data_IF_641791296032
#
_entry.id   IF_641791296032
#
_cell.length_a   1.000
_cell.length_b   1.000
_cell.length_c   1.000
_cell.angle_alpha   90.00
_cell.angle_beta   90.00
_cell.angle_gamma   90.00
#
_symmetry.space_group_name_H-M   'P 1'
#
loop_
_entity.id
_entity.type
_entity.pdbx_description
1 polymer ?
#
# COMPACT_ATOMS: atom_id res chain seq x y z
N UNK A 1 6.59 24.82 -16.32
CA UNK A 1 6.11 24.13 -17.19
C UNK A 1 6.78 23.84 -17.52
N UNK A 2 7.01 21.92 -17.70
CA UNK A 2 8.06 21.97 -18.69
C UNK A 2 7.64 21.72 -20.31
N UNK A 3 8.59 22.53 -20.93
CA UNK A 3 7.86 22.00 -22.50
C UNK A 3 7.87 20.71 -23.34
N UNK A 4 7.28 20.63 -24.03
CA UNK A 4 7.10 19.55 -25.25
C UNK A 4 8.64 19.27 -25.58
N UNK A 5 9.48 19.88 -26.16
CA UNK A 5 10.77 19.89 -26.49
C UNK A 5 11.83 19.29 -24.83
N UNK A 6 11.65 19.53 -23.81
CA UNK A 6 12.37 18.81 -22.84
C UNK A 6 11.51 17.55 -22.61
N UNK A 7 10.16 17.25 -22.79
CA UNK A 7 9.52 16.06 -22.99
C UNK A 7 10.89 14.72 -23.80
N UNK A 8 10.36 15.58 -24.63
CA UNK A 8 11.37 15.10 -25.98
C UNK A 8 12.96 14.56 -25.67
N UNK A 9 13.29 15.51 -24.94
CA UNK A 9 15.06 15.47 -24.62
C UNK A 9 14.92 14.67 -23.46
N UNK A 10 13.99 14.30 -22.17
CA UNK A 10 14.06 13.03 -21.19
C UNK A 10 13.68 12.45 -22.10
N UNK A 11 12.76 11.96 -22.99
CA UNK A 11 12.45 10.12 -24.02
C UNK A 11 13.63 9.74 -24.76
N UNK A 12 14.42 10.75 -25.41
CA UNK A 12 15.72 10.56 -25.80
C UNK A 12 16.53 10.02 -25.16
N UNK A 13 16.90 10.54 -24.08
CA UNK A 13 17.76 10.17 -23.01
C UNK A 13 17.44 8.82 -22.76
N UNK A 14 16.32 8.65 -22.27
CA UNK A 14 15.52 7.36 -21.22
C UNK A 14 15.55 6.19 -22.33
N UNK A 15 15.50 6.45 -23.57
CA UNK A 15 15.21 5.46 -24.25
C UNK A 15 15.99 5.53 -25.72
N UNK A 16 17.39 5.81 -25.86
CA UNK A 16 18.19 6.12 -26.31
C UNK A 16 18.87 3.79 -26.70
N UNK A 17 18.45 3.42 -25.92
CA UNK A 17 19.50 1.67 -26.01
C UNK A 17 18.37 1.12 -26.32
N UNK A 18 16.84 1.19 -26.49
CA UNK A 18 16.14 0.16 -26.20
C UNK A 18 15.64 0.35 -27.52
N UNK A 19 15.22 -0.86 -28.40
CA UNK A 19 14.72 -1.02 -29.89
C UNK A 19 13.47 -0.39 -30.46
N UNK A 20 13.30 0.21 -31.05
CA UNK A 20 12.23 0.99 -31.54
C UNK A 20 11.48 0.18 -32.79
N UNK A 21 10.10 0.57 -32.85
CA UNK A 21 9.32 -0.19 -33.94
C UNK A 21 9.83 0.72 -35.19
N UNK A 22 9.76 -0.12 -36.00
CA UNK A 22 9.78 0.39 -37.34
C UNK A 22 8.68 1.39 -37.75
N UNK A 23 9.38 2.55 -38.60
CA UNK A 23 8.30 3.25 -38.96
C UNK A 23 7.33 2.52 -39.90
N UNK A 24 6.05 2.88 -40.40
CA UNK A 24 5.19 1.88 -41.39
C UNK A 24 4.17 0.72 -41.31
N UNK A 25 4.64 0.17 -40.10
CA UNK A 25 4.42 -1.34 -39.65
C UNK A 25 2.64 -0.78 -39.43
N UNK A 26 2.16 -1.94 -39.96
CA UNK A 26 0.54 -2.44 -39.27
C UNK A 26 0.57 -2.44 -37.83
N UNK A 27 -0.79 -2.42 -37.50
CA UNK A 27 -1.15 -2.54 -36.08
C UNK A 27 -0.53 -3.73 -35.38
N UNK A 28 -0.85 -5.01 -36.05
CA UNK A 28 -0.55 -6.55 -35.85
C UNK A 28 1.01 -6.73 -35.90
N UNK A 29 1.60 -6.01 -36.77
CA UNK A 29 2.68 -6.32 -37.07
C UNK A 29 3.56 -5.30 -36.15
N UNK A 30 3.12 -4.40 -35.96
CA UNK A 30 3.51 -3.91 -34.06
C UNK A 30 3.64 -4.37 -33.39
N UNK A 31 1.93 -5.19 -32.89
CA UNK A 31 1.95 -5.74 -31.84
C UNK A 31 3.17 -7.13 -31.84
N UNK A 32 3.66 -7.90 -32.70
CA UNK A 32 4.36 -9.13 -32.75
C UNK A 32 6.08 -8.58 -33.01
N UNK A 33 6.06 -7.47 -33.48
CA UNK A 33 7.59 -6.64 -32.81
C UNK A 33 7.92 -6.27 -31.50
N UNK A 34 6.41 -5.70 -31.07
CA UNK A 34 6.74 -5.74 -29.29
C UNK A 34 7.22 -6.71 -28.35
N UNK A 35 6.18 -7.78 -29.06
CA UNK A 35 6.36 -8.77 -27.86
C UNK A 35 7.67 -9.56 -28.69
N UNK A 36 8.51 -9.92 -29.66
CA UNK A 36 9.38 -10.27 -30.07
C UNK A 36 10.26 -9.48 -29.03
N UNK A 37 10.71 -7.85 -29.19
CA UNK A 37 11.20 -7.17 -28.29
C UNK A 37 11.58 -7.56 -26.95
N UNK A 38 10.42 -8.15 -26.39
CA UNK A 38 10.32 -8.30 -24.98
C UNK A 38 10.57 -9.52 -24.50
N UNK A 39 10.50 -10.91 -25.72
CA UNK A 39 11.20 -11.88 -25.67
C UNK A 39 12.60 -11.82 -25.85
N UNK A 40 13.08 -11.32 -26.70
CA UNK A 40 14.65 -11.51 -26.81
C UNK A 40 14.94 -10.16 -26.20
N UNK A 41 14.39 -9.32 -25.02
CA UNK A 41 15.44 -8.40 -23.83
C UNK A 41 16.40 -9.20 -23.06
N UNK A 42 17.56 -8.78 -22.48
CA UNK A 42 18.47 -9.68 -21.81
C UNK A 42 17.37 -9.34 -20.57
N UNK A 43 17.04 -10.71 -19.89
CA UNK A 43 16.31 -11.17 -18.95
C UNK A 43 14.95 -11.46 -18.85
N UNK A 44 14.31 -11.13 -20.37
CA UNK A 44 13.13 -11.84 -20.63
C UNK A 44 11.70 -10.60 -20.20
N UNK A 45 10.93 -10.99 -20.60
CA UNK A 45 9.50 -10.15 -20.59
C UNK A 45 9.43 -9.54 -19.26
N UNK A 46 9.60 -9.96 -18.17
CA UNK A 46 9.56 -8.83 -17.09
C UNK A 46 10.57 -8.39 -16.47
N UNK A 47 11.82 -8.77 -17.24
CA UNK A 47 13.04 -7.36 -17.05
C UNK A 47 12.65 -6.40 -18.16
N UNK A 48 12.41 -6.69 -19.41
CA UNK A 48 11.73 -5.70 -20.07
C UNK A 48 10.98 -4.77 -19.54
N UNK A 49 9.78 -5.61 -19.00
CA UNK A 49 8.49 -4.58 -18.64
C UNK A 49 8.93 -3.66 -17.08
N UNK A 50 9.62 -4.46 -16.68
CA UNK A 50 10.38 -3.81 -15.23
C UNK A 50 10.77 -2.30 -15.90
N UNK A 51 12.23 -2.34 -16.30
CA UNK A 51 12.31 -1.50 -16.99
C UNK A 51 12.06 -0.50 -17.87
N UNK A 52 10.90 -0.93 -18.97
CA UNK A 52 9.90 0.30 -19.35
C UNK A 52 9.07 1.27 -18.27
N UNK A 53 8.42 0.17 -17.34
CA UNK A 53 7.96 0.71 -15.90
C UNK A 53 9.03 1.95 -15.21
N UNK A 54 9.94 1.91 -15.10
CA UNK A 54 11.17 2.33 -14.54
C UNK A 54 11.39 3.31 -15.28
N UNK A 55 11.74 3.19 -16.24
CA UNK A 55 12.00 4.72 -17.39
C UNK A 55 11.15 5.86 -17.62
N UNK A 56 9.29 5.23 -17.82
CA UNK A 56 8.23 6.20 -17.72
C UNK A 56 8.51 6.55 -15.98
N UNK A 57 8.11 6.19 -15.39
CA UNK A 57 8.47 6.57 -13.77
C UNK A 57 9.12 7.87 -13.42
N UNK A 58 10.70 7.83 -14.40
CA UNK A 58 11.81 8.29 -14.38
C UNK A 58 11.35 9.93 -14.99
N UNK A 59 11.00 9.47 -16.32
CA UNK A 59 10.78 10.42 -17.18
C UNK A 59 9.70 11.54 -16.20
N UNK A 60 8.68 10.70 -15.78
CA UNK A 60 7.37 12.19 -15.12
C UNK A 60 7.94 12.29 -14.11
N UNK A 61 9.00 11.85 -13.30
CA UNK A 61 9.39 12.43 -11.85
C UNK A 61 10.72 13.67 -12.42
N UNK A 62 11.20 13.14 -13.33
CA UNK A 62 12.12 14.69 -13.89
C UNK A 62 11.33 15.86 -14.21
N UNK A 63 10.31 15.44 -15.32
CA UNK A 63 9.39 16.22 -15.74
C UNK A 63 8.65 17.01 -14.94
N UNK A 64 8.45 16.67 -13.81
CA UNK A 64 7.65 17.11 -12.62
C UNK A 64 8.77 18.00 -11.63
N UNK A 65 10.25 17.85 -11.69
CA UNK A 65 10.99 18.12 -10.99
C UNK A 65 11.47 19.55 -11.50
N UNK A 66 11.65 19.43 -13.09
CA UNK A 66 11.41 20.40 -13.86
C UNK A 66 10.30 21.49 -14.31
N UNK A 67 8.88 21.34 -13.68
CA UNK A 67 7.79 22.08 -13.43
C UNK A 67 7.97 22.84 -12.17
N UNK A 68 8.32 22.07 -10.87
CA UNK A 68 8.00 22.59 -9.80
C UNK A 68 9.13 22.38 -9.16
N UNK A 69 10.36 21.49 -8.84
CA UNK A 69 11.20 21.00 -8.10
C UNK A 69 12.33 22.28 -8.17
N UNK A 70 13.26 21.00 -8.75
CA UNK A 70 15.16 22.19 -8.32
C UNK A 70 15.42 22.15 -9.26
N UNK A 71 14.88 21.27 -10.71
CA UNK A 71 15.35 21.32 -12.25
C UNK A 71 14.63 22.49 -12.74
N UNK A 72 14.54 23.52 -12.10
CA UNK A 72 14.14 24.57 -12.53
C UNK A 72 15.48 25.13 -13.94
N UNK A 73 16.92 24.76 -12.70
CA UNK A 73 17.91 25.40 -13.26
C UNK A 73 17.74 25.02 -14.86
N UNK A 74 18.42 25.47 -15.89
CA UNK A 74 18.32 24.88 -17.07
C UNK A 74 19.62 24.12 -17.03
N UNK A 75 20.68 24.42 -16.71
CA UNK A 75 22.01 23.66 -16.50
C UNK A 75 21.70 22.68 -15.22
N UNK A 76 21.04 22.42 -14.14
CA UNK A 76 20.82 21.28 -13.44
C UNK A 76 19.59 20.22 -14.47
N UNK A 77 19.11 20.47 -15.08
CA UNK A 77 18.62 19.98 -15.76
C UNK A 77 19.16 19.29 -16.96
N UNK A 78 20.31 19.84 -17.83
CA UNK A 78 20.82 19.48 -18.53
C UNK A 78 21.68 18.28 -18.53
N UNK A 79 22.51 18.33 -17.34
CA UNK A 79 23.29 17.94 -16.40
C UNK A 79 22.57 16.54 -16.18
N UNK A 80 20.81 16.37 -15.78
CA UNK A 80 20.88 15.62 -15.16
C UNK A 80 19.53 15.09 -16.97
N UNK A 81 19.52 15.49 -17.62
CA UNK A 81 19.24 14.87 -19.12
C UNK A 81 20.55 14.24 -19.24
N UNK A 82 21.74 14.60 -19.39
CA UNK A 82 22.99 13.95 -19.68
C UNK A 82 23.20 12.56 -19.08
N UNK A 83 23.11 12.55 -18.08
CA UNK A 83 23.05 11.55 -16.83
C UNK A 83 21.80 10.02 -16.90
N UNK A 84 21.07 10.59 -17.23
CA UNK A 84 19.96 9.79 -17.95
C UNK A 84 20.14 8.55 -19.28
N UNK A 85 21.05 9.18 -19.81
CA UNK A 85 21.45 8.77 -21.38
C UNK A 85 21.99 7.47 -21.07
N UNK A 86 22.99 7.22 -19.91
CA UNK A 86 23.50 6.07 -19.58
C UNK A 86 22.98 5.06 -18.84
N UNK A 87 22.87 3.80 -18.69
CA UNK A 87 22.28 2.68 -17.57
C UNK A 87 23.49 3.13 -16.34
N UNK A 88 24.11 3.53 -16.01
CA UNK A 88 24.88 3.68 -14.42
C UNK A 88 24.12 5.18 -14.41
N UNK A 89 24.08 6.04 -15.37
CA UNK A 89 23.45 7.47 -14.57
C UNK A 89 21.63 7.29 -14.39
N UNK A 90 20.95 6.51 -15.21
CA UNK A 90 20.10 6.08 -14.80
C UNK A 90 19.76 5.35 -13.44
N UNK A 91 20.43 4.41 -13.28
CA UNK A 91 20.64 3.83 -11.77
C UNK A 91 21.02 4.87 -10.27
N UNK A 92 21.82 5.49 -10.53
CA UNK A 92 22.54 6.63 -9.91
C UNK A 92 20.94 7.56 -9.80
N UNK A 93 20.42 8.24 -10.94
CA UNK A 93 19.11 8.76 -10.83
C UNK A 93 17.91 7.81 -9.57
N UNK A 94 17.86 7.26 -9.87
CA UNK A 94 16.72 6.00 -9.23
C UNK A 94 17.00 5.74 -7.48
N UNK A 95 18.22 5.77 -7.25
CA UNK A 95 18.72 5.19 -6.33
C UNK A 95 18.62 7.16 -5.45
N UNK A 96 18.97 8.21 -6.11
CA UNK A 96 18.99 9.39 -5.75
C UNK A 96 17.13 9.86 -4.75
N UNK A 97 16.60 9.03 -6.04
CA UNK A 97 15.00 9.50 -5.85
C UNK A 97 14.42 8.67 -4.63
N UNK A 98 14.88 7.36 -4.34
CA UNK A 98 14.65 6.15 -3.18
C UNK A 98 15.36 7.22 -1.98
N UNK A 99 16.19 7.98 -1.90
CA UNK A 99 16.73 8.34 -0.94
C UNK A 99 16.41 9.49 -0.83
N UNK A 100 15.92 10.76 -1.58
CA UNK A 100 15.08 11.68 -1.52
C UNK A 100 14.03 11.39 -0.78
N UNK A 101 13.20 9.96 -1.26
CA UNK A 101 11.71 9.67 -0.23
C UNK A 101 12.18 9.44 0.96
N UNK A 102 13.52 8.57 1.66
CA UNK A 102 13.79 8.45 2.88
C UNK A 102 14.44 9.85 3.69
N UNK A 103 14.36 10.75 3.13
CA UNK A 103 14.74 11.94 3.40
C UNK A 103 13.66 12.98 3.95
N UNK A 104 12.41 12.70 3.34
CA UNK A 104 11.08 13.97 3.57
C UNK A 104 10.70 12.71 5.03
N UNK A 105 10.96 11.80 4.68
CA UNK A 105 10.19 10.75 5.54
C UNK A 105 11.22 11.50 6.84
N UNK A 106 12.55 11.45 6.85
CA UNK A 106 13.72 11.05 7.90
C UNK A 106 13.83 13.58 8.74
N UNK A 107 12.89 14.02 7.03
CA UNK A 107 12.21 15.76 8.16
C UNK A 107 11.22 15.54 8.90
N UNK A 108 10.44 14.84 8.48
CA UNK A 108 8.51 14.59 8.81
C UNK A 108 9.05 14.25 10.34
N UNK A 109 9.90 12.73 10.28
CA UNK A 109 10.57 12.21 11.63
C UNK A 109 11.10 12.77 12.20
N UNK A 110 11.56 14.17 12.06
CA UNK A 110 12.21 14.67 13.01
C UNK A 110 11.71 16.11 13.32
N UNK A 111 10.68 16.37 12.81
CA UNK A 111 9.49 17.52 12.90
C UNK A 111 8.56 16.60 14.05
N UNK A 112 8.25 15.72 13.85
CA UNK A 112 7.62 14.75 14.61
C UNK A 112 7.98 14.37 15.93
N UNK A 113 9.47 14.13 16.12
CA UNK A 113 10.33 13.89 16.99
C UNK A 113 10.58 14.94 17.86
N UNK A 114 10.35 16.12 17.21
CA UNK A 114 10.20 17.51 18.12
C UNK A 114 8.64 17.99 19.02
N UNK A 115 7.70 17.37 18.40
CA UNK A 115 6.60 17.15 18.98
C UNK A 115 6.64 16.87 20.02
N UNK A 116 5.31 16.67 21.44
CA UNK A 116 5.39 16.78 22.58
C UNK A 116 4.68 15.46 22.97
N UNK A 117 5.09 14.81 23.85
CA UNK A 117 4.38 13.53 24.66
C UNK A 117 3.72 12.87 23.90
N UNK A 118 3.71 11.63 23.21
CA UNK A 118 2.57 10.74 22.74
C UNK A 118 1.23 10.79 23.05
N UNK A 119 0.52 11.30 22.66
CA UNK A 119 -1.00 11.61 22.85
C UNK A 119 -1.54 9.76 22.15
N UNK A 120 -2.54 8.90 23.36
CA UNK A 120 -2.88 7.87 22.82
C UNK A 120 -4.25 8.45 23.02
N UNK A 121 -4.97 8.03 21.21
CA UNK A 121 -6.15 8.31 20.66
C UNK A 121 -7.05 7.98 21.39
N UNK A 122 -8.68 8.25 22.06
CA UNK A 122 -9.80 7.67 21.91
C UNK A 122 -9.91 6.16 20.68
N UNK A 123 -10.25 4.80 21.29
CA UNK A 123 -10.94 4.35 20.61
C UNK A 123 -11.67 4.97 19.09
N UNK A 124 -11.57 4.27 17.98
CA UNK A 124 -12.51 5.02 16.94
C UNK A 124 -14.13 4.50 17.51
N UNK A 125 -14.40 3.29 17.65
CA UNK A 125 -15.57 2.51 17.83
C UNK A 125 -15.45 1.74 18.83
N UNK A 126 -16.61 1.68 19.33
CA UNK A 126 -17.02 0.34 20.49
C UNK A 126 -17.42 -0.76 19.76
N UNK A 127 -17.15 -2.10 19.48
CA UNK A 127 -17.65 -3.24 19.07
C UNK A 127 -18.97 -3.67 19.49
N UNK A 128 -19.82 -4.05 18.75
CA UNK A 128 -21.39 -4.34 19.48
C UNK A 128 -21.10 -6.13 19.79
N UNK A 129 -21.17 -6.19 21.12
CA UNK A 129 -21.19 -7.47 21.49
C UNK A 129 -21.89 -8.33 20.67
N UNK A 130 -23.23 -7.86 20.42
CA UNK A 130 -23.71 -8.79 19.58
C UNK A 130 -23.42 -8.99 18.23
N UNK A 131 -22.78 -8.51 17.36
CA UNK A 131 -21.89 -8.76 16.27
C UNK A 131 -20.93 -9.39 16.39
N UNK A 132 -20.00 -8.97 16.95
CA UNK A 132 -18.85 -9.88 17.59
C UNK A 132 -19.30 -11.28 17.92
N UNK A 133 -20.51 -11.31 19.06
CA UNK A 133 -21.03 -13.40 18.91
C UNK A 133 -20.95 -13.82 17.83
N UNK A 134 -21.71 -12.91 17.04
CA UNK A 134 -22.35 -13.56 15.64
C UNK A 134 -20.97 -14.28 14.86
N UNK A 135 -20.18 -13.11 14.53
CA UNK A 135 -18.74 -13.48 14.14
C UNK A 135 -17.85 -14.75 14.50
N UNK A 136 -17.63 -15.05 15.84
CA UNK A 136 -17.49 -15.92 16.54
C UNK A 136 -18.00 -16.88 16.11
N UNK A 137 -19.61 -17.28 16.24
CA UNK A 137 -20.29 -18.45 16.06
C UNK A 137 -20.42 -18.86 14.50
N UNK A 138 -19.90 -17.97 13.53
CA UNK A 138 -19.59 -18.58 12.32
C UNK A 138 -20.92 -18.28 11.84
N UNK A 139 -21.85 -17.04 11.63
CA UNK A 139 -23.13 -16.33 11.32
C UNK A 139 -23.05 -15.11 10.43
N UNK A 140 -22.40 -15.65 9.33
CA UNK A 140 -22.21 -14.56 8.32
C UNK A 140 -24.05 -13.30 8.23
N UNK A 141 -23.87 -12.10 8.64
CA UNK A 141 -24.99 -11.27 7.65
C UNK A 141 -25.07 -11.26 6.20
N UNK A 142 -24.09 -11.64 5.02
CA UNK A 142 -23.92 -11.28 4.11
C UNK A 142 -23.97 -9.88 3.54
N UNK A 143 -23.96 -9.52 2.24
CA UNK A 143 -23.42 -7.88 1.89
C UNK A 143 -24.60 -7.09 2.21
N UNK A 144 -24.54 -6.02 3.25
CA UNK A 144 -24.92 -5.43 3.49
C UNK A 144 -24.54 -3.58 3.11
N UNK A 145 -25.06 -2.53 3.81
CA UNK A 145 -25.14 -1.16 3.55
C UNK A 145 -23.60 -0.95 3.28
N UNK A 146 -22.51 -1.39 4.29
CA UNK A 146 -20.98 -1.12 4.20
C UNK A 146 -20.34 -1.72 3.52
N UNK A 147 -20.88 -2.72 2.84
CA UNK A 147 -20.10 -3.66 1.43
C UNK A 147 -19.95 -3.03 0.43
N UNK A 148 -21.85 -2.74 0.05
CA UNK A 148 -22.48 -1.66 -1.27
C UNK A 148 -21.98 -0.72 -0.96
N UNK A 149 -21.14 0.51 -0.19
CA UNK A 149 -20.69 1.30 -0.36
C UNK A 149 -19.37 1.54 -0.95
N UNK A 150 -18.52 0.03 -0.10
CA UNK A 150 -16.99 0.11 -0.47
C UNK A 150 -17.43 -0.61 -1.96
N UNK A 151 -17.79 -1.49 -2.45
CA UNK A 151 -17.81 -2.29 -3.76
C UNK A 151 -18.39 -1.78 -4.69
N UNK A 152 -19.25 -0.40 -4.53
CA UNK A 152 -19.43 0.33 -5.51
C UNK A 152 -18.72 1.60 -5.93
N UNK A 153 -17.37 2.03 -5.17
CA UNK A 153 -16.03 2.50 -5.47
C UNK A 153 -15.17 2.35 -6.62
N UNK A 154 -15.22 3.41 -7.61
CA UNK A 154 -14.85 3.46 -8.77
C UNK A 154 -13.34 2.35 -8.73
N UNK A 155 -12.67 2.61 -7.88
CA UNK A 155 -11.09 2.41 -7.37
C UNK A 155 -11.47 1.18 -7.11
N UNK A 156 -11.91 0.79 -6.50
CA UNK A 156 -12.58 -0.78 -5.84
C UNK A 156 -12.85 -1.74 -7.37
N UNK A 157 -14.02 -1.21 -7.93
CA UNK A 157 -14.42 -2.00 -9.30
C UNK A 157 -13.51 -1.83 -9.84
N UNK A 158 -12.20 -0.91 -10.85
CA UNK A 158 -11.49 -1.11 -11.53
C UNK A 158 -10.36 -2.02 -11.29
N UNK A 159 -9.88 -1.99 -9.54
CA UNK A 159 -9.12 -3.27 -9.38
C UNK A 159 -9.21 -4.39 -9.58
N UNK A 160 -11.13 -4.64 -9.28
CA UNK A 160 -11.66 -5.92 -9.67
C UNK A 160 -11.29 -6.66 -8.16
N UNK A 161 -11.69 -6.12 -7.07
CA UNK A 161 -11.34 -6.44 -5.43
C UNK A 161 -12.45 -7.53 -5.75
N UNK A 162 -13.93 -7.46 -6.01
CA UNK A 162 -14.71 -8.49 -5.66
C UNK A 162 -15.50 -9.14 -6.70
N UNK A 163 -14.39 -9.14 -8.04
CA UNK A 163 -14.85 -10.03 -9.13
C UNK A 163 -15.28 -11.46 -8.78
N UNK A 164 -14.49 -12.10 -7.49
CA UNK A 164 -14.91 -12.76 -7.02
C UNK A 164 -15.80 -13.00 -5.86
N UNK A 165 -16.83 -12.93 -5.72
CA UNK A 165 -18.10 -13.50 -4.27
C UNK A 165 -16.93 -14.04 -2.90
N UNK A 166 -17.03 -13.45 -2.21
CA UNK A 166 -16.05 -13.80 -0.84
C UNK A 166 -17.41 -14.99 -0.40
N UNK A 167 -16.70 -15.55 0.50
CA UNK A 167 -17.36 -17.18 1.07
C UNK A 167 -18.46 -16.50 1.82
N UNK A 168 -17.70 -15.32 2.73
CA UNK A 168 -18.65 -15.02 3.59
C UNK A 168 -18.54 -13.22 4.13
N UNK A 169 -19.49 -12.75 4.36
CA UNK A 169 -19.33 -11.21 4.60
C UNK A 169 -19.78 -11.27 6.04
N UNK A 170 -19.30 -10.84 7.37
CA UNK A 170 -19.83 -10.40 8.42
C UNK A 170 -19.88 -8.69 8.59
N UNK A 171 -20.88 -8.13 8.55
CA UNK A 171 -21.28 -6.13 8.43
C UNK A 171 -21.32 -5.90 9.97
N UNK A 172 -20.04 -4.81 10.27
CA UNK A 172 -20.12 -3.96 11.47
C UNK A 172 -21.07 -2.75 11.44
N UNK A 173 -21.28 -1.66 12.90
CA UNK A 173 -21.09 -0.01 12.25
C UNK A 173 -20.32 0.38 11.64
N UNK A 174 -19.16 -0.34 11.80
CA UNK A 174 -17.87 0.95 11.80
C UNK A 174 -16.97 0.11 10.25
N UNK A 175 -18.05 -0.91 9.65
CA UNK A 175 -17.12 -1.56 8.42
C UNK A 175 -17.70 -2.74 8.44
N UNK A 176 -16.96 -3.76 7.45
CA UNK A 176 -17.05 -5.03 7.58
C UNK A 176 -15.73 -5.90 7.33
N UNK A 177 -16.37 -7.27 7.36
CA UNK A 177 -15.05 -8.19 7.28
C UNK A 177 -15.41 -9.47 6.03
N UNK A 178 -14.65 -9.89 5.00
CA UNK A 178 -14.95 -10.71 3.89
C UNK A 178 -14.06 -11.51 4.08
N UNK A 179 -14.74 -12.74 4.29
CA UNK A 179 -13.68 -14.02 4.46
C UNK A 179 -13.62 -14.67 3.18
N UNK A 180 -12.82 -14.88 2.80
CA UNK A 180 -11.85 -15.72 1.55
C UNK A 180 -11.05 -16.39 1.72
N UNK A 181 -11.15 -17.87 1.54
CA UNK A 181 -9.76 -18.88 1.34
C UNK A 181 -8.78 -18.65 2.28
N UNK A 182 -9.38 -19.05 3.56
CA UNK A 182 -8.26 -18.60 4.84
C UNK A 182 -8.03 -17.49 5.11
N UNK A 183 -8.43 -16.61 4.44
CA UNK A 183 -8.22 -15.58 5.33
C UNK A 183 -10.02 -14.08 5.81
N UNK A 184 -8.95 -13.62 6.09
CA UNK A 184 -10.24 -12.44 6.81
C UNK A 184 -9.65 -11.15 6.63
N UNK A 185 -10.25 -10.52 5.17
CA UNK A 185 -10.00 -9.43 5.16
C UNK A 185 -11.05 -7.78 5.80
N UNK A 186 -10.07 -7.03 6.45
CA UNK A 186 -10.91 -6.38 7.19
C UNK A 186 -10.66 -4.87 6.78
N UNK A 187 -12.31 -4.24 6.33
CA UNK A 187 -12.45 -3.10 6.12
C UNK A 187 -13.00 -2.12 6.95
N UNK A 188 -12.34 -0.54 6.81
CA UNK A 188 -13.39 0.12 8.06
C UNK A 188 -13.51 1.39 7.51
N UNK A 189 -14.46 1.61 7.95
CA UNK A 189 -15.22 2.57 7.45
C UNK A 189 -14.47 4.30 6.63
N UNK A 190 -14.21 4.68 7.93
CA UNK A 190 -12.78 5.85 7.76
C UNK A 190 -11.84 5.47 7.20
N UNK A 191 -11.45 4.55 6.80
CA UNK A 191 -10.05 4.69 6.79
C UNK A 191 -10.48 4.63 4.86
N UNK A 192 -11.30 3.86 4.57
CA UNK A 192 -11.27 3.57 2.75
C UNK A 192 -12.16 5.37 2.27
N UNK A 193 -12.89 5.79 3.59
CA UNK A 193 -13.48 6.48 3.36
C UNK A 193 -12.21 7.99 2.82
N UNK A 194 -11.32 7.40 4.00
CA UNK A 194 -10.41 9.44 4.01
C UNK A 194 -8.77 8.38 2.54
N UNK A 195 -9.57 7.31 2.21
CA UNK A 195 -8.50 6.82 1.12
C UNK A 195 -7.65 5.90 1.85
N UNK A 196 -7.77 4.43 1.33
CA UNK A 196 -6.85 3.21 1.77
C UNK A 196 -5.47 3.11 1.75
N UNK A 197 -4.75 3.53 0.61
CA UNK A 197 -3.63 3.43 0.28
C UNK A 197 -2.72 3.67 1.35
N UNK A 198 -2.58 5.35 1.66
CA UNK A 198 -2.24 6.32 2.52
C UNK A 198 -2.04 5.16 4.06
N UNK A 199 -2.85 4.80 4.54
CA UNK A 199 -3.21 3.84 5.65
C UNK A 199 -2.63 2.26 5.84
N UNK A 200 -2.30 1.77 4.40
CA UNK A 200 -1.58 0.67 4.51
C UNK A 200 -0.61 0.19 6.07
N UNK A 201 0.33 0.96 5.66
CA UNK A 201 1.68 1.03 6.56
C UNK A 201 1.72 2.05 8.31
N UNK A 202 0.50 2.63 8.39
CA UNK A 202 -0.07 2.95 9.76
C UNK A 202 -0.56 1.73 10.42
N UNK A 203 -1.82 0.79 9.51
CA UNK A 203 -2.41 -0.03 10.18
C UNK A 203 -1.49 -1.27 10.45
N UNK A 204 -0.77 -1.34 9.36
CA UNK A 204 0.47 -2.38 9.83
C UNK A 204 1.13 -2.31 10.93
N UNK A 205 1.89 -0.56 10.78
CA UNK A 205 2.30 -0.39 12.35
C UNK A 205 1.63 -0.39 13.55
N UNK A 206 0.59 -0.26 13.43
CA UNK A 206 -0.74 -0.24 14.61
C UNK A 206 -0.85 -1.52 15.21
N UNK A 207 -0.72 -2.36 14.13
CA UNK A 207 -0.71 -4.39 14.92
C UNK A 207 0.94 -4.22 14.76
N UNK A 208 1.84 -4.00 14.71
CA UNK A 208 2.69 -4.33 15.38
C UNK A 208 3.01 -3.52 16.70
N UNK A 209 2.49 -2.36 17.26
CA UNK A 209 2.60 -2.07 18.03
C UNK A 209 1.32 -2.30 19.11
N UNK A 210 0.96 -3.51 18.63
CA UNK A 210 -0.64 -4.02 19.84
C UNK A 210 0.36 -5.37 20.09
N UNK A 211 0.85 -5.86 19.28
CA UNK A 211 1.53 -7.32 19.21
C UNK A 211 2.89 -7.85 19.47
N UNK A 212 4.05 -6.51 19.47
CA UNK A 212 5.16 -5.95 20.22
C UNK A 212 6.01 -5.79 21.39
N UNK A 213 4.96 -5.18 22.17
CA UNK A 213 5.35 -4.68 23.42
C UNK A 213 6.32 -3.48 23.54
N UNK A 214 5.43 -2.36 22.99
CA UNK A 214 6.63 -1.41 23.44
C UNK A 214 5.42 0.22 23.55
N UNK A 215 4.24 -0.38 24.71
CA UNK A 215 4.09 0.97 25.80
C UNK A 215 5.26 0.92 26.93
N UNK A 216 5.41 2.10 27.48
CA UNK A 216 6.30 2.72 28.21
C UNK A 216 5.50 2.27 29.54
N UNK A 217 5.99 1.75 30.47
CA UNK A 217 5.39 1.09 32.15
C UNK A 217 4.44 1.45 32.26
N UNK A 218 3.38 0.94 32.29
CA UNK A 218 1.99 0.70 32.93
C UNK A 218 0.46 0.28 33.06
N UNK A 219 0.70 -0.44 31.74
CA UNK A 219 -0.64 -1.16 31.60
C UNK A 219 -0.36 -2.26 30.32
N UNK A 220 -0.93 -3.15 31.17
CA UNK A 220 -1.70 -4.62 29.91
C UNK A 220 -0.81 -4.69 28.83
N UNK A 221 -0.33 -6.55 29.80
CA UNK A 221 0.46 -7.40 28.70
C UNK A 221 -0.10 -7.42 27.16
N UNK A 222 0.55 -7.04 26.19
CA UNK A 222 -0.32 -7.09 24.70
C UNK A 222 -0.64 -8.76 24.46
N UNK A 223 -1.72 -8.88 23.43
CA UNK A 223 -2.54 -9.90 23.55
C UNK A 223 -1.79 -11.13 22.97
N UNK A 224 -1.53 -12.26 23.04
CA UNK A 224 -0.68 -12.88 22.50
C UNK A 224 -1.54 -13.24 21.14
N UNK A 225 -0.71 -13.09 20.22
CA UNK A 225 -1.48 -13.91 18.47
C UNK A 225 -1.40 -15.34 19.09
N UNK A 226 -2.74 -16.12 18.56
CA UNK A 226 -2.91 -17.34 18.58
C UNK A 226 -1.78 -17.86 17.45
N UNK A 227 -1.11 -19.26 16.98
CA UNK A 227 -0.15 -20.00 16.78
C UNK A 227 -1.49 -20.12 15.10
N UNK A 228 -0.75 -19.66 13.91
CA UNK A 228 -1.48 -20.07 12.92
C UNK A 228 -2.27 -19.37 12.08
N UNK A 229 -2.11 -17.57 13.30
CA UNK A 229 -2.44 -16.42 12.39
C UNK A 229 -1.23 -15.61 11.85
N UNK A 230 -1.89 -14.73 10.81
CA UNK A 230 -0.45 -14.09 10.47
C UNK A 230 -1.24 -12.96 9.80
N UNK A 231 -0.73 -11.95 9.88
CA UNK A 231 -1.19 -10.45 9.43
C UNK A 231 -0.57 -10.70 7.87
N UNK A 232 -1.17 -9.58 7.09
CA UNK A 232 -0.50 -9.52 5.39
C UNK A 232 -0.94 -7.76 5.52
N UNK A 233 -0.24 -7.27 4.78
CA UNK A 233 -1.02 -5.73 4.04
C UNK A 233 -1.69 -6.07 3.64
N UNK A 234 -2.93 -5.69 3.84
CA UNK A 234 -4.29 -5.57 2.92
C UNK A 234 -4.43 -5.02 1.35
N UNK A 235 -2.79 -4.76 1.09
CA UNK A 235 -2.41 -4.07 -0.64
C UNK A 235 -3.56 -5.42 -1.24
N UNK A 236 -3.43 -6.38 -1.86
CA UNK A 236 -3.65 -7.53 -2.52
C UNK A 236 -5.38 -7.15 -3.04
N UNK A 237 -6.38 -7.01 -1.62
CA UNK A 237 -7.74 -6.93 -1.23
C UNK A 237 -7.82 -5.37 -1.14
N UNK A 238 -7.35 -4.34 -1.18
CA UNK A 238 -7.58 -2.70 -1.00
C UNK A 238 -8.79 -2.61 0.13
N UNK A 239 -7.91 -3.96 1.40
CA UNK A 239 -8.56 -3.60 2.73
C UNK A 239 -7.66 -3.17 3.73
N UNK A 240 -8.09 -2.96 4.91
CA UNK A 240 -7.10 -1.92 6.17
C UNK A 240 -6.30 -3.11 6.33
N UNK A 241 -6.33 -4.29 6.64
CA UNK A 241 -5.51 -5.40 7.20
C UNK A 241 -6.29 -6.69 6.49
N UNK A 242 -5.31 -7.70 6.05
CA UNK A 242 -5.80 -9.02 6.17
C UNK A 242 -4.89 -10.29 7.24
N UNK A 243 -5.68 -10.80 7.79
CA UNK A 243 -5.60 -11.84 8.49
C UNK A 243 -5.62 -13.54 7.95
N UNK A 244 -4.44 -13.91 8.12
CA UNK A 244 -4.43 -15.52 7.02
C UNK A 244 -4.38 -16.36 8.06
N UNK A 245 -4.94 -17.02 7.99
CA UNK A 245 -5.09 -18.44 8.96
C UNK A 245 -4.48 -19.62 8.10
N UNK A 246 -3.41 -20.83 9.09
CA UNK A 246 -2.81 -21.48 8.31
C UNK A 246 -4.02 -22.71 7.66
N UNK A 247 -4.51 -22.80 8.54
CA UNK A 247 -5.51 -24.25 8.21
C UNK A 247 -7.03 -23.76 8.14
N UNK A 248 -7.64 -24.57 7.26
CA UNK A 248 -8.84 -24.37 6.75
C UNK A 248 -10.12 -25.46 6.87
N UNK A 249 -11.07 -25.53 7.47
CA UNK A 249 -11.51 -24.46 8.29
C UNK A 249 -9.98 -23.94 9.54
N UNK A 250 -10.55 -22.50 9.81
CA UNK A 250 -9.94 -22.07 10.85
C UNK A 250 -9.89 -22.69 11.98
N UNK A 251 -8.86 -22.51 12.99
CA UNK A 251 -9.14 -23.10 14.17
C UNK A 251 -10.67 -21.97 14.85
N UNK A 252 -11.16 -23.17 16.02
CA UNK A 252 -12.59 -22.12 16.28
C UNK A 252 -11.91 -21.18 17.60
N UNK A 253 -10.82 -21.78 18.26
CA UNK A 253 -10.07 -20.85 19.25
C UNK A 253 -9.67 -19.55 18.62
N UNK A 254 -9.10 -19.51 16.95
CA UNK A 254 -8.80 -18.78 16.52
C UNK A 254 -9.45 -17.60 16.06
N UNK A 255 -11.10 -18.26 15.90
CA UNK A 255 -11.64 -17.32 15.26
C UNK A 255 -12.44 -16.84 16.71
N UNK A 256 -12.63 -17.29 17.49
CA UNK A 256 -13.08 -16.48 18.85
C UNK A 256 -11.93 -15.60 19.04
N UNK A 257 -10.69 -15.55 19.05
CA UNK A 257 -9.64 -14.87 19.34
C UNK A 257 -9.69 -13.66 18.40
N UNK A 258 -10.03 -13.34 16.92
CA UNK A 258 -10.36 -12.49 16.52
C UNK A 258 -11.63 -11.97 16.97
N UNK A 259 -12.78 -12.29 17.25
CA UNK A 259 -14.00 -11.91 17.62
C UNK A 259 -13.71 -11.18 19.04
N UNK A 260 -13.02 -11.92 19.71
CA UNK A 260 -12.99 -11.20 21.46
C UNK A 260 -11.68 -10.20 21.67
N UNK A 261 -10.74 -10.56 21.25
CA UNK A 261 -9.49 -9.54 21.03
C UNK A 261 -9.43 -8.56 20.03
N UNK A 262 -9.03 -9.21 19.01
CA UNK A 262 -8.54 -8.26 18.08
C UNK A 262 -10.13 -7.21 17.48
N UNK A 263 -11.61 -7.55 16.88
CA UNK A 263 -12.16 -6.90 16.75
C UNK A 263 -13.05 -6.24 17.88
N UNK A 264 -12.70 -6.65 18.92
CA UNK A 264 -13.60 -5.64 20.62
C UNK A 264 -12.26 -4.87 20.86
N UNK A 265 -11.11 -5.09 21.09
CA UNK A 265 -10.34 -4.23 21.59
C UNK A 265 -9.32 -3.53 20.49
N UNK A 266 -8.06 -4.54 19.77
CA UNK A 266 -7.90 -4.02 19.02
C UNK A 266 -7.27 -3.10 17.76
N UNK A 267 -8.40 -3.43 16.87
CA UNK A 267 -9.18 -3.11 15.97
C UNK A 267 -9.76 -1.42 16.25
N UNK A 268 -10.26 -1.29 17.48
CA UNK A 268 -10.63 0.44 17.31
C UNK A 268 -9.78 1.32 17.32
N UNK A 269 -8.33 0.96 18.61
CA UNK A 269 -7.61 1.90 18.99
C UNK A 269 -6.35 1.44 17.35
N UNK A 270 -6.67 0.62 16.83
CA UNK A 270 -5.47 0.51 15.37
C UNK A 270 -6.06 1.30 14.79
N UNK A 271 -7.27 1.23 14.49
CA UNK A 271 -7.70 2.19 13.22
C UNK A 271 -7.99 3.75 13.77
N UNK A 272 -7.96 4.41 15.21
CA UNK A 272 -7.67 5.31 15.57
C UNK A 272 -6.51 5.67 15.28
N UNK A 273 -5.59 4.98 15.72
CA UNK A 273 -4.02 5.93 15.45
C UNK A 273 -3.80 5.69 13.49
N UNK A 274 -4.49 5.09 13.03
CA UNK A 274 -3.91 4.54 11.60
C UNK A 274 -4.47 6.22 11.02
N UNK A 275 -6.06 6.49 11.37
CA UNK A 275 -6.43 7.82 10.99
C UNK A 275 -5.99 9.24 11.41
N UNK A 276 -5.31 8.92 12.76
CA UNK A 276 -4.55 10.26 13.26
C UNK A 276 -3.11 10.90 12.43
N UNK A 277 -3.13 11.46 11.52
CA UNK A 277 -2.16 12.04 10.74
C UNK A 277 -1.35 12.20 11.91
N UNK A 278 -0.96 12.93 12.69
CA UNK A 278 -0.50 13.27 14.07
C UNK A 278 0.56 12.07 15.13
N UNK A 279 -0.50 10.81 15.03
CA UNK A 279 0.12 9.77 15.72
C UNK A 279 1.53 9.69 15.18
N UNK A 280 2.13 9.03 15.87
CA UNK A 280 3.70 8.82 15.21
C UNK A 280 4.30 7.43 16.19
N UNK A 281 4.38 6.26 15.22
CA UNK A 281 4.67 5.15 15.40
C UNK A 281 5.65 4.74 15.73
N UNK A 282 6.21 4.03 17.06
CA UNK A 282 7.71 3.95 17.43
C UNK A 282 8.31 3.45 16.06
N UNK A 283 9.79 4.06 16.28
CA UNK A 283 10.25 4.18 15.15
C UNK A 283 10.98 1.82 15.36
N UNK A 284 11.40 1.80 16.71
CA UNK A 284 11.42 0.00 16.58
C UNK A 284 10.27 -1.13 16.50
N UNK A 285 9.05 -0.09 16.05
CA UNK A 285 7.23 -1.15 15.37
C UNK A 285 7.83 -1.13 14.08
N UNK A 286 8.50 0.28 13.43
CA UNK A 286 8.70 -0.04 12.10
C UNK A 286 10.02 -0.59 11.24
N UNK A 287 10.71 -0.69 12.18
CA UNK A 287 12.39 -1.35 11.80
C UNK A 287 11.91 -2.81 11.69
N UNK A 288 11.32 -3.35 11.96
CA UNK A 288 10.81 -4.98 12.26
C UNK A 288 10.67 -5.47 10.94
N UNK A 289 11.09 -5.72 9.82
CA UNK A 289 11.18 -6.08 8.23
C UNK A 289 11.80 -7.58 8.41
#
# INVERSE_FOLDING_TARGET
MASDLDTVRVLRALFNDMPRAPQGLSHEATMEWIQRSMTDFPGGELAYTIEHITRNSMLDIVLRLREDGYLKDDKAFDETVKQLETPEGRKTFADWCIHAQKSVDATARLLNRAKRAWHEPEPLFVADPVAVRRFIDDQPTGPGAMFAEFAMRDDVREVGVFEGEPDAVHEFDWGFIAEEAGAWNVYVADIWRKGTVGHFERMLGAWRLETTHTLPEGESRAPHVPAGLTEDIGIARFCALTLNVETRPADPAIRQWVGEVFISHMLPIMAARALDENYDFPLRVMELN
#
